data_IF_850703799884
#
_entry.id   IF_850703799884
#
_cell.length_a   1.000
_cell.length_b   1.000
_cell.length_c   1.000
_cell.angle_alpha   90.00
_cell.angle_beta   90.00
_cell.angle_gamma   90.00
#
_symmetry.space_group_name_H-M   'P 1'
#
loop_
_entity.id
_entity.type
_entity.pdbx_description
1 polymer ?
#
# COMPACT_ATOMS: atom_id res chain seq x y z
N UNK A 1 15.05 7.75 -15.11
CA UNK A 1 14.44 5.97 -15.15
C UNK A 1 14.24 5.98 -16.44
N UNK A 2 14.45 4.32 -17.37
CA UNK A 2 13.73 4.31 -18.20
C UNK A 2 11.71 3.72 -17.91
N UNK A 3 11.14 4.77 -18.19
CA UNK A 3 9.97 5.22 -17.63
C UNK A 3 9.23 4.29 -18.30
N UNK A 4 8.71 3.81 -19.44
CA UNK A 4 8.05 3.04 -20.37
C UNK A 4 8.84 1.87 -19.81
N UNK A 5 10.27 1.39 -19.63
CA UNK A 5 10.31 -0.37 -19.24
C UNK A 5 9.46 -0.75 -17.89
N UNK A 6 10.04 0.30 -16.87
CA UNK A 6 9.23 -0.51 -15.61
C UNK A 6 7.82 0.32 -15.67
N UNK A 7 7.28 1.09 -16.39
CA UNK A 7 5.77 1.00 -15.95
C UNK A 7 5.37 -0.23 -17.11
N UNK A 8 5.74 -0.91 -18.13
CA UNK A 8 5.34 -2.08 -18.23
C UNK A 8 5.56 -3.97 -17.47
N UNK A 9 6.88 -3.35 -16.89
CA UNK A 9 6.86 -4.55 -15.76
C UNK A 9 5.60 -4.39 -14.92
N UNK A 10 5.54 -3.26 -14.56
CA UNK A 10 4.30 -3.18 -13.27
C UNK A 10 3.20 -3.13 -13.62
N UNK A 11 3.19 -3.00 -15.00
CA UNK A 11 1.51 -3.30 -15.51
C UNK A 11 1.35 -4.72 -15.23
N UNK A 12 2.26 -5.84 -15.75
CA UNK A 12 2.41 -7.00 -16.26
C UNK A 12 2.22 -7.53 -14.74
N UNK A 13 2.80 -7.25 -13.55
CA UNK A 13 2.61 -7.47 -12.17
C UNK A 13 0.97 -7.44 -11.57
N UNK A 14 0.29 -5.95 -12.25
CA UNK A 14 -0.65 -5.86 -11.57
C UNK A 14 -1.56 -6.98 -12.77
N UNK A 15 -1.31 -6.92 -13.65
CA UNK A 15 -2.18 -8.46 -15.04
C UNK A 15 -1.94 -9.56 -14.15
N UNK A 16 -0.78 -9.96 -13.62
CA UNK A 16 -0.34 -11.54 -13.04
C UNK A 16 -1.45 -11.57 -11.29
N UNK A 17 -1.61 -10.61 -10.64
CA UNK A 17 -2.17 -11.12 -9.44
C UNK A 17 -3.46 -11.39 -9.81
N UNK A 18 -4.08 -11.98 -8.83
CA UNK A 18 -5.20 -13.22 -8.79
C UNK A 18 -6.65 -12.16 -8.72
N UNK A 19 -6.84 -12.50 -9.82
CA UNK A 19 -8.21 -11.42 -9.88
C UNK A 19 -9.21 -12.23 -8.95
N UNK A 20 -9.34 -13.65 -8.46
CA UNK A 20 -10.53 -13.98 -7.78
C UNK A 20 -10.16 -13.82 -6.41
N UNK A 21 -8.87 -13.44 -5.74
CA UNK A 21 -8.28 -13.10 -4.39
C UNK A 21 -8.79 -11.77 -4.06
N UNK A 22 -8.59 -10.41 -5.63
CA UNK A 22 -8.61 -9.68 -5.60
C UNK A 22 -10.25 -8.96 -5.44
N UNK A 23 -11.12 -9.82 -6.03
CA UNK A 23 -12.62 -9.51 -6.19
C UNK A 23 -12.88 -10.21 -4.67
N UNK A 24 -12.41 -11.00 -4.12
CA UNK A 24 -13.07 -11.77 -2.61
C UNK A 24 -12.74 -10.60 -1.81
N UNK A 25 -11.45 -10.40 -1.66
CA UNK A 25 -11.16 -9.17 -0.16
C UNK A 25 -11.75 -7.84 -1.20
N UNK A 26 -12.35 -7.72 -2.32
CA UNK A 26 -12.50 -6.32 -2.71
C UNK A 26 -11.33 -5.02 -2.79
N UNK A 27 -10.05 -5.90 -3.14
CA UNK A 27 -9.32 -4.75 -3.85
C UNK A 27 -9.32 -4.93 -5.14
N UNK A 28 -8.68 -3.50 -5.09
CA UNK A 28 -8.29 -2.49 -6.67
C UNK A 28 -6.94 -2.51 -6.65
N UNK A 29 -6.52 -2.68 -7.91
CA UNK A 29 -4.84 -2.39 -8.16
C UNK A 29 -5.19 -1.19 -9.08
N UNK A 30 -4.13 -0.68 -8.62
CA UNK A 30 -4.18 0.36 -9.93
C UNK A 30 -2.18 0.67 -10.24
N UNK A 31 -1.62 1.09 -11.70
CA UNK A 31 -0.11 1.46 -11.59
C UNK A 31 -0.28 2.99 -12.01
N UNK A 32 0.60 3.86 -11.07
CA UNK A 32 0.61 5.09 -11.57
C UNK A 32 1.79 5.44 -11.84
N UNK A 33 1.83 6.52 -12.01
CA UNK A 33 3.02 7.76 -12.12
C UNK A 33 2.83 8.69 -10.82
N UNK A 34 3.56 8.87 -10.00
CA UNK A 34 3.37 9.77 -9.39
C UNK A 34 4.42 10.41 -8.87
N UNK A 35 4.75 11.99 -7.94
CA UNK A 35 5.55 13.01 -7.80
C UNK A 35 7.05 12.56 -8.31
N UNK A 36 8.10 13.60 -8.60
CA UNK A 36 9.15 12.89 -8.91
C UNK A 36 9.86 11.66 -9.72
N UNK A 37 9.19 11.41 -11.38
CA UNK A 37 9.57 9.97 -11.73
C UNK A 37 9.19 8.95 -11.27
N UNK A 38 8.29 8.77 -10.08
CA UNK A 38 8.03 7.72 -9.20
C UNK A 38 6.98 6.89 -9.83
N UNK A 39 6.95 5.59 -10.22
CA UNK A 39 6.59 4.82 -10.94
C UNK A 39 5.94 3.71 -9.40
N UNK A 40 4.76 3.77 -9.43
CA UNK A 40 3.87 2.98 -8.11
C UNK A 40 2.62 2.08 -8.44
N UNK A 41 2.80 0.40 -8.03
CA UNK A 41 1.83 -0.36 -8.16
C UNK A 41 0.99 -0.04 -6.52
N UNK A 42 -0.71 0.02 -6.82
CA UNK A 42 -0.94 0.47 -5.58
C UNK A 42 -2.54 -0.58 -5.48
N UNK A 43 -2.74 -0.97 -4.12
CA UNK A 43 -3.55 -1.60 -3.49
C UNK A 43 -4.70 -1.21 -2.38
N UNK A 44 -5.73 -1.21 -3.10
CA UNK A 44 -6.84 -0.33 -2.31
C UNK A 44 -8.56 -0.84 -2.26
N UNK A 45 -8.69 -0.24 -1.44
CA UNK A 45 -10.50 -1.05 -1.47
C UNK A 45 -10.88 0.62 -1.76
N UNK A 46 -12.32 0.13 -2.52
CA UNK A 46 -13.24 2.08 -2.78
C UNK A 46 -13.98 2.34 -1.18
N UNK A 47 -13.84 1.27 -0.15
CA UNK A 47 -14.70 1.36 0.52
C UNK A 47 -13.35 1.98 2.11
N UNK A 48 -12.15 1.95 1.68
CA UNK A 48 -10.75 2.84 2.70
C UNK A 48 -11.18 4.06 1.80
N UNK A 49 -11.88 5.04 1.09
CA UNK A 49 -11.77 6.39 0.83
C UNK A 49 -13.20 6.62 0.54
N UNK A 50 -13.26 8.50 0.34
CA UNK A 50 -14.48 9.00 0.86
C UNK A 50 -14.97 9.66 -0.80
N UNK A 51 -13.99 9.00 -1.80
CA UNK A 51 -14.09 9.29 -3.31
C UNK A 51 -14.59 7.54 -3.57
N UNK A 52 -15.69 7.06 -3.93
CA UNK A 52 -16.01 5.77 -4.56
C UNK A 52 -15.40 6.12 -6.35
N UNK A 53 -15.70 6.79 -7.04
CA UNK A 53 -15.67 7.28 -8.49
C UNK A 53 -14.14 7.35 -8.61
N UNK A 54 -13.15 8.25 -7.60
CA UNK A 54 -12.00 7.98 -7.88
C UNK A 54 -10.56 7.87 -6.10
N UNK A 55 -11.52 6.94 -6.32
CA UNK A 55 -10.54 6.53 -4.58
C UNK A 55 -8.98 6.64 -4.37
N UNK A 56 -7.95 6.43 -5.61
CA UNK A 56 -6.54 6.70 -5.61
C UNK A 56 -5.94 8.33 -5.45
N UNK A 57 -7.44 9.21 -5.76
CA UNK A 57 -6.73 10.50 -5.67
C UNK A 57 -7.73 11.17 -4.39
N UNK A 58 -8.18 10.66 -3.75
CA UNK A 58 -8.98 11.07 -2.75
C UNK A 58 -9.16 11.50 -1.84
N UNK A 59 -8.96 12.58 -0.79
CA UNK A 59 -7.76 13.28 -0.14
C UNK A 59 -7.54 12.42 0.87
N UNK A 60 -9.26 12.03 1.22
CA UNK A 60 -8.85 10.84 2.55
C UNK A 60 -9.02 9.48 2.14
N UNK A 61 -7.93 8.36 2.21
CA UNK A 61 -7.80 7.29 1.71
C UNK A 61 -6.71 6.23 2.56
N UNK A 62 -6.75 4.76 2.37
CA UNK A 62 -5.97 4.24 2.61
C UNK A 62 -6.15 3.36 1.42
N UNK A 63 -4.34 3.01 1.32
CA UNK A 63 -3.38 2.38 -0.15
C UNK A 63 -2.31 1.61 0.63
N UNK A 64 -2.33 0.79 -0.13
CA UNK A 64 -0.74 -0.13 0.04
C UNK A 64 -0.15 0.44 -1.28
N UNK A 65 1.31 0.79 -1.19
CA UNK A 65 2.04 0.64 -2.60
C UNK A 65 3.19 -0.07 -2.39
N UNK A 66 4.12 -0.47 -3.40
CA UNK A 66 5.15 -0.67 -3.81
C UNK A 66 5.58 0.39 -4.83
N UNK A 67 6.70 1.16 -5.05
CA UNK A 67 6.99 1.93 -5.80
C UNK A 67 9.20 1.69 -5.94
N UNK A 68 9.18 2.16 -7.14
CA UNK A 68 10.49 2.89 -7.39
C UNK A 68 10.60 4.00 -8.15
N UNK A 69 12.04 4.99 -7.85
CA UNK A 69 12.08 6.01 -8.29
C UNK A 69 13.56 6.00 -8.89
N UNK A 70 13.98 7.08 -9.64
CA UNK A 70 15.30 7.21 -10.13
C UNK A 70 16.29 7.58 -8.36
N UNK A 71 15.46 7.96 -7.82
CA UNK A 71 16.36 7.79 -6.46
C UNK A 71 16.25 6.79 -5.65
N UNK A 72 15.23 6.19 -5.70
CA UNK A 72 15.29 4.43 -5.04
C UNK A 72 16.37 3.19 -5.60
N UNK A 73 16.26 3.85 -7.24
CA UNK A 73 17.06 2.54 -8.10
C UNK A 73 18.75 2.82 -7.85
N UNK A 74 19.10 3.77 -7.67
CA UNK A 74 20.13 4.54 -7.22
C UNK A 74 20.90 3.85 -5.66
N UNK A 75 20.01 3.87 -5.03
CA UNK A 75 19.91 3.17 -3.45
C UNK A 75 19.87 1.47 -3.59
N UNK A 76 19.45 1.31 -5.14
CA UNK A 76 19.30 -0.20 -5.31
C UNK A 76 18.11 -0.76 -4.23
N UNK A 77 17.26 0.00 -4.29
CA UNK A 77 15.78 -0.37 -3.35
C UNK A 77 14.37 -0.47 -4.20
N UNK A 78 13.62 -1.49 -3.63
CA UNK A 78 12.06 -1.38 -4.39
C UNK A 78 11.54 -0.93 -2.90
N UNK A 79 11.00 0.31 -2.66
CA UNK A 79 10.14 0.76 -1.50
C UNK A 79 8.85 0.24 -1.24
N UNK A 80 7.80 0.22 -0.15
CA UNK A 80 6.59 -0.70 -0.35
C UNK A 80 6.27 0.14 1.51
N UNK A 81 4.96 0.47 1.68
CA UNK A 81 4.27 1.00 2.69
C UNK A 81 2.64 1.24 2.59
N UNK A 82 2.36 1.21 3.38
CA UNK A 82 0.94 1.54 3.76
C UNK A 82 0.63 2.85 4.26
N UNK A 83 -0.19 3.82 3.64
CA UNK A 83 -0.47 4.86 3.88
C UNK A 83 -1.85 4.68 3.99
N UNK A 84 -2.01 5.63 5.08
CA UNK A 84 -3.31 5.79 6.20
C UNK A 84 -3.46 7.83 5.83
N UNK A 85 -4.26 8.13 4.71
CA UNK A 85 -4.11 9.66 4.60
C UNK A 85 -5.41 9.89 5.21
N UNK A 86 -5.36 11.55 5.69
CA UNK A 86 -5.98 12.43 6.38
C UNK A 86 -7.55 11.75 6.98
N UNK A 87 -7.25 10.65 7.33
CA UNK A 87 -8.66 9.92 8.27
C UNK A 87 -9.35 10.07 9.25
N UNK A 88 -9.17 11.24 9.61
CA UNK A 88 -10.12 12.09 10.34
C UNK A 88 -11.25 12.39 9.36
N UNK A 89 -11.23 13.05 8.21
CA UNK A 89 -11.99 13.19 6.99
C UNK A 89 -12.70 11.97 6.77
N UNK A 90 -12.24 10.89 6.93
CA UNK A 90 -13.03 9.94 6.22
C UNK A 90 -14.80 9.16 6.60
N UNK A 91 -15.74 9.27 5.90
CA UNK A 91 -16.98 9.29 6.02
C UNK A 91 -17.07 7.90 6.84
N UNK A 92 -18.02 8.16 7.63
CA UNK A 92 -19.10 6.63 8.39
C UNK A 92 -17.64 6.40 9.76
N UNK A 93 -16.85 7.38 9.82
CA UNK A 93 -15.51 6.84 11.06
C UNK A 93 -15.38 8.44 11.91
N UNK A 94 -14.93 8.05 13.26
CA UNK A 94 -14.75 9.07 13.87
C UNK A 94 -13.11 9.07 14.53
N UNK A 95 -12.15 9.29 13.53
CA UNK A 95 -10.81 8.50 13.81
C UNK A 95 -9.88 9.42 14.40
N UNK A 96 -9.22 8.71 15.56
CA UNK A 96 -8.18 9.77 15.88
C UNK A 96 -6.41 9.35 15.19
N UNK A 97 -6.29 9.82 13.84
CA UNK A 97 -5.16 9.21 13.19
C UNK A 97 -3.81 8.13 14.16
N UNK A 98 -3.08 9.00 15.08
CA UNK A 98 -2.43 7.92 15.73
C UNK A 98 -2.88 6.75 16.85
N UNK A 99 -4.18 7.21 17.13
CA UNK A 99 -4.76 5.63 17.95
C UNK A 99 -5.27 4.50 16.62
N UNK A 100 -5.57 5.10 15.77
CA UNK A 100 -5.85 4.34 14.20
C UNK A 100 -4.62 3.33 13.78
N UNK A 101 -2.96 4.16 14.05
CA UNK A 101 -1.83 3.59 13.92
C UNK A 101 -1.51 3.10 14.79
N UNK A 102 -1.65 3.18 15.89
CA UNK A 102 -1.07 2.44 17.05
C UNK A 102 -1.75 1.18 17.49
N UNK A 103 -3.35 1.10 16.67
CA UNK A 103 -4.07 -0.01 16.85
C UNK A 103 -3.46 -1.06 16.04
N UNK A 104 -3.40 -0.35 14.06
CA UNK A 104 -3.17 -1.75 13.17
C UNK A 104 -1.98 -1.92 13.76
N UNK A 105 -0.59 -1.14 14.18
CA UNK A 105 0.96 -1.63 14.40
C UNK A 105 0.52 -2.64 15.91
N UNK A 106 -0.12 -2.47 16.54
CA UNK A 106 -0.07 -3.92 17.46
C UNK A 106 -0.97 -5.03 17.48
N UNK A 107 -1.41 -4.88 16.02
CA UNK A 107 -1.81 -6.30 15.51
C UNK A 107 -0.86 -6.86 14.31
N UNK A 108 -0.11 -5.98 13.45
CA UNK A 108 0.95 -5.88 13.16
C UNK A 108 2.00 -6.59 13.26
N UNK A 109 2.16 -6.40 14.71
CA UNK A 109 3.62 -7.07 14.82
C UNK A 109 3.66 -8.29 14.69
N UNK A 110 2.32 -9.33 14.83
CA UNK A 110 2.72 -10.26 14.58
C UNK A 110 3.42 -10.37 13.04
N UNK A 111 2.87 -10.17 12.15
CA UNK A 111 3.33 -9.99 10.79
C UNK A 111 4.76 -9.51 10.68
N UNK A 112 5.65 -8.92 11.29
CA UNK A 112 6.51 -7.53 10.85
C UNK A 112 7.39 -8.55 10.66
N UNK A 113 7.74 -9.86 11.16
CA UNK A 113 9.06 -11.08 10.73
C UNK A 113 9.10 -11.36 9.23
N UNK A 114 7.69 -11.35 9.01
CA UNK A 114 7.57 -11.62 7.33
C UNK A 114 8.25 -10.28 6.54
N UNK A 115 8.02 -9.27 6.88
CA UNK A 115 8.43 -8.09 6.18
C UNK A 115 9.87 -7.57 5.91
N UNK A 116 10.85 -7.52 4.76
CA UNK A 116 12.16 -7.01 5.26
C UNK A 116 12.62 -5.84 5.33
N UNK A 117 13.18 -5.36 6.31
CA UNK A 117 13.54 -3.97 6.41
C UNK A 117 12.53 -3.16 7.06
N UNK A 118 11.09 -4.02 7.15
CA UNK A 118 9.96 -2.93 7.87
C UNK A 118 10.61 -2.14 8.62
N UNK A 119 9.85 -0.87 9.18
CA UNK A 119 9.75 -0.15 10.41
C UNK A 119 8.25 0.34 10.18
N UNK A 120 8.18 0.81 11.53
CA UNK A 120 6.72 1.05 11.85
C UNK A 120 6.69 2.58 12.49
N UNK A 121 8.20 3.09 12.87
CA UNK A 121 8.62 4.24 13.41
C UNK A 121 8.33 5.61 12.69
N UNK A 122 7.12 5.45 11.80
CA UNK A 122 6.54 6.78 10.90
C UNK A 122 5.78 7.28 11.68
N UNK A 123 5.22 9.03 11.64
CA UNK A 123 3.86 9.29 11.76
C UNK A 123 2.83 8.81 11.59
N UNK A 124 1.52 9.31 11.73
CA UNK A 124 0.79 8.21 11.83
C UNK A 124 -0.12 7.87 10.73
N UNK A 125 0.26 8.80 9.22
CA UNK A 125 0.00 8.75 8.22
C UNK A 125 0.93 7.68 7.24
N UNK A 126 1.83 6.66 7.86
CA UNK A 126 2.78 5.77 7.45
C UNK A 126 2.39 4.66 8.13
N UNK A 127 1.69 3.70 8.06
CA UNK A 127 0.93 2.67 9.28
C UNK A 127 2.31 1.62 9.56
N UNK A 128 2.98 1.56 7.80
CA UNK A 128 4.51 0.49 7.75
C UNK A 128 4.98 1.07 6.48
N UNK A 129 6.38 1.40 6.39
CA UNK A 129 7.30 1.31 5.64
C UNK A 129 8.12 0.72 5.56
N UNK A 130 9.12 -0.04 4.54
CA UNK A 130 10.10 -0.88 4.49
C UNK A 130 10.39 -0.42 2.44
N UNK A 131 11.21 -1.90 2.40
CA UNK A 131 12.63 -1.97 1.11
C UNK A 131 13.24 -3.41 1.30
N UNK A 132 13.11 -3.42 0.16
CA UNK A 132 13.90 -4.72 -0.38
C UNK A 132 14.88 -4.48 -1.48
N UNK A 133 15.86 -5.56 -1.72
CA UNK A 133 16.83 -5.46 -2.91
C UNK A 133 16.27 -5.02 -3.92
N UNK A 134 16.66 -4.12 -4.60
CA UNK A 134 16.37 -3.87 -6.30
C UNK A 134 17.23 -4.82 -7.00
N UNK A 135 16.77 -5.66 -8.03
CA UNK A 135 17.85 -6.54 -8.84
C UNK A 135 16.45 -6.28 -10.36
N UNK A 136 16.62 -5.60 -11.20
CA UNK A 136 16.35 -6.02 -12.48
C UNK A 136 15.60 -7.34 -13.37
N UNK A 137 16.30 -8.31 -12.39
CA UNK A 137 15.77 -9.33 -13.20
C UNK A 137 15.08 -10.27 -12.93
N UNK A 138 15.13 -9.92 -10.98
CA UNK A 138 13.39 -10.48 -10.32
C UNK A 138 12.94 -9.16 -10.14
N UNK A 139 13.16 -7.84 -10.63
CA UNK A 139 11.61 -6.97 -10.65
C UNK A 139 10.57 -7.40 -10.18
N UNK A 140 9.55 -7.76 -11.37
CA UNK A 140 8.36 -8.53 -11.57
C UNK A 140 7.64 -9.69 -10.41
N UNK A 141 8.95 -10.16 -9.68
CA UNK A 141 8.97 -11.17 -8.86
C UNK A 141 8.61 -10.68 -7.36
N UNK A 142 9.62 -9.45 -7.22
CA UNK A 142 10.00 -8.92 -5.80
C UNK A 142 8.54 -8.17 -5.69
N UNK A 143 7.85 -7.45 -6.77
CA UNK A 143 6.51 -6.32 -6.94
C UNK A 143 5.71 -7.36 -6.65
N UNK A 144 5.19 -8.38 -7.40
CA UNK A 144 4.26 -9.27 -7.14
C UNK A 144 4.57 -10.09 -6.01
N UNK A 145 5.43 -10.48 -5.19
CA UNK A 145 5.73 -11.00 -4.04
C UNK A 145 5.11 -9.70 -2.96
N UNK A 146 5.40 -8.62 -2.73
CA UNK A 146 5.42 -7.83 -2.29
C UNK A 146 3.65 -7.27 -2.09
N UNK A 147 3.15 -7.57 -2.89
CA UNK A 147 1.59 -7.53 -3.48
C UNK A 147 1.11 -8.88 -3.24
N UNK A 148 1.17 -9.82 -2.71
CA UNK A 148 0.54 -10.90 -2.50
C UNK A 148 0.99 -11.02 -1.24
N UNK A 149 1.65 -10.34 -0.68
CA UNK A 149 2.34 -10.51 1.15
C UNK A 149 1.11 -9.30 1.57
N UNK A 150 0.39 -8.50 1.00
CA UNK A 150 -0.14 -7.25 1.31
C UNK A 150 -2.03 -8.03 1.51
N UNK A 151 -1.72 -9.52 0.69
CA UNK A 151 -3.27 -9.88 1.08
C UNK A 151 -3.01 -10.71 2.59
N UNK A 152 -2.54 -11.11 2.93
CA UNK A 152 -2.11 -10.94 4.54
C UNK A 152 -2.57 -10.30 5.77
N UNK A 153 -1.83 -9.03 5.34
CA UNK A 153 -2.65 -8.09 6.16
C UNK A 153 -3.70 -7.07 5.75
N UNK A 154 -4.14 -7.26 4.59
CA UNK A 154 -5.12 -6.17 4.31
C UNK A 154 -6.21 -6.17 4.93
N UNK A 155 -6.52 -7.49 5.42
CA UNK A 155 -8.00 -7.50 7.09
C UNK A 155 -7.35 -6.78 8.35
N UNK A 156 -6.15 -6.54 8.47
CA UNK A 156 -5.81 -5.35 9.32
C UNK A 156 -6.44 -3.99 9.32
N UNK A 157 -6.70 -3.49 8.09
CA UNK A 157 -7.24 -2.19 8.18
C UNK A 157 -8.71 -2.46 8.38
N UNK A 158 -9.49 -2.94 8.13
CA UNK A 158 -11.01 -3.29 8.23
C UNK A 158 -11.05 -3.36 9.67
N UNK A 159 -10.63 -4.69 10.72
CA UNK A 159 -10.44 -4.94 11.57
C UNK A 159 -10.16 -3.25 12.48
N UNK A 160 -9.06 -2.66 12.50
CA UNK A 160 -8.72 -1.00 12.76
C UNK A 160 -9.82 -0.18 12.84
N UNK A 161 -10.52 -0.20 11.23
CA UNK A 161 -11.36 0.66 11.17
C UNK A 161 -12.57 0.59 12.27
N UNK A 162 -13.38 -0.84 12.29
CA UNK A 162 -14.28 -1.00 13.04
C UNK A 162 -14.15 -0.63 14.41
N UNK A 163 -13.06 -0.32 14.91
CA UNK A 163 -13.04 0.18 15.99
C UNK A 163 -13.19 1.81 16.30
N UNK A 164 -13.64 2.61 15.31
CA UNK A 164 -13.83 3.75 14.67
C UNK A 164 -14.89 4.32 13.94
N UNK A 165 -16.26 3.15 13.84
CA UNK A 165 -17.19 3.27 13.79
C UNK A 165 -18.08 4.09 14.45
N UNK A 166 -18.69 5.18 13.70
CA UNK A 166 -19.47 5.95 14.57
C UNK A 166 -21.30 5.25 14.69
N UNK A 167 -21.25 4.89 15.47
CA UNK A 167 -22.10 4.89 16.62
C UNK A 167 -23.71 5.31 16.18
#
# INVERSE_FOLDING_TARGET
MNAHFYQNEFQKVANQLDKKILSKKNLEVAVVNFVEDSLVLKLYKKAWANDFENPISSESRIFFSVWISDATLKEQKILYNIHALKLRKLNGFKIESRKFADLFRAKFKVFKPQWENVSVDFGPLTLMQGWVNFNSESLENDVLKLANQFFEIEHLIEETLSNFKKV
#
